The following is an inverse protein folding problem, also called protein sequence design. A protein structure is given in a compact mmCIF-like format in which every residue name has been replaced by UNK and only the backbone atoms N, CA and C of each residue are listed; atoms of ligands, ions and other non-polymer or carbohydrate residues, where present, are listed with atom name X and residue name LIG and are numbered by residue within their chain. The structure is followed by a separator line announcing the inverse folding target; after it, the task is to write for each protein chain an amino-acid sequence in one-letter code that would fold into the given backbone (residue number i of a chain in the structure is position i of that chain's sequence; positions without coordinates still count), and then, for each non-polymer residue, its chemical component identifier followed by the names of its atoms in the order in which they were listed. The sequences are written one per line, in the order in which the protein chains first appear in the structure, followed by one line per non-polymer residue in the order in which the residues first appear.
data_IF_614389957257
#
_entry.id   IF_614389957257
#
_cell.length_a   1.000
_cell.length_b   1.000
_cell.length_c   1.000
_cell.angle_alpha   90.00
_cell.angle_beta   90.00
_cell.angle_gamma   90.00
#
_symmetry.space_group_name_H-M   'P 1'
#
loop_
_entity.id
_entity.type
_entity.pdbx_description
1 polymer ?
#
# COMPACT_ATOMS: atom_id res chain seq x y z
N UNK A 1 16.32 12.57 1.74
CA UNK A 1 15.82 14.15 2.76
C UNK A 1 14.34 13.46 3.51
N UNK A 2 14.71 13.42 4.47
CA UNK A 2 13.07 13.67 5.46
C UNK A 2 12.45 14.53 5.95
N UNK A 3 11.24 14.98 6.09
CA UNK A 3 10.21 16.07 6.65
C UNK A 3 9.47 15.20 7.69
N UNK A 4 9.15 15.80 8.86
CA UNK A 4 7.70 14.87 10.14
C UNK A 4 6.97 16.35 9.66
N UNK A 5 5.65 15.58 9.93
CA UNK A 5 4.59 16.64 9.80
C UNK A 5 3.40 15.65 10.58
N UNK A 6 2.40 16.45 11.62
CA UNK A 6 1.16 16.02 11.56
C UNK A 6 0.04 15.54 10.66
N UNK A 7 -0.85 14.83 10.79
CA UNK A 7 -1.71 14.60 9.45
C UNK A 7 -2.32 16.06 9.11
N UNK A 8 -2.43 16.46 10.04
CA UNK A 8 -3.33 18.07 9.57
C UNK A 8 -2.84 18.54 9.05
N UNK A 9 -1.25 19.48 9.10
CA UNK A 9 -0.31 19.90 8.52
C UNK A 9 -0.14 18.96 6.75
N UNK A 10 0.19 17.85 7.01
CA UNK A 10 -0.15 17.13 5.25
C UNK A 10 -1.15 17.48 4.60
N UNK A 11 -2.48 17.84 5.27
CA UNK A 11 -3.88 17.34 4.97
C UNK A 11 -3.93 18.59 4.44
N UNK A 12 -3.54 19.74 5.02
CA UNK A 12 -3.39 21.04 4.85
C UNK A 12 -2.75 21.59 3.05
N UNK A 13 -1.45 21.18 3.20
CA UNK A 13 -0.34 21.03 2.23
C UNK A 13 -1.11 20.27 0.77
N UNK A 14 -2.23 19.47 1.02
CA UNK A 14 -2.69 18.46 0.33
C UNK A 14 -4.15 18.96 -0.57
N UNK A 15 -4.68 19.65 0.66
CA UNK A 15 -6.00 20.35 0.17
C UNK A 15 -5.04 21.60 -0.89
N UNK A 16 -4.09 22.19 -0.49
CA UNK A 16 -3.59 23.76 -1.89
C UNK A 16 -3.09 22.85 -2.92
N UNK A 17 -3.12 21.41 -3.37
CA UNK A 17 -3.23 20.81 -5.09
C UNK A 17 -4.66 20.37 -5.13
N UNK A 18 -6.07 21.22 -4.41
CA UNK A 18 -6.91 20.94 -4.92
C UNK A 18 -7.91 19.25 -5.23
N UNK A 19 -7.13 18.74 -3.78
CA UNK A 19 -7.61 17.74 -3.22
C UNK A 19 -8.10 17.47 -2.02
N UNK A 20 -9.27 17.78 -1.75
CA UNK A 20 -10.15 17.44 -0.28
C UNK A 20 -9.88 16.14 0.36
N UNK A 21 -9.68 14.80 -0.35
CA UNK A 21 -9.31 13.85 0.46
C UNK A 21 -8.00 13.59 0.80
N UNK A 22 -7.75 13.21 2.05
CA UNK A 22 -6.43 12.91 1.96
C UNK A 22 -6.06 11.43 0.89
N UNK A 23 -5.14 11.08 0.99
CA UNK A 23 -4.51 10.23 -0.48
C UNK A 23 -4.63 8.63 0.73
N UNK A 24 -5.17 8.03 0.29
CA UNK A 24 -5.02 6.75 0.75
C UNK A 24 -3.93 5.63 1.07
N UNK A 25 -3.07 5.27 1.73
CA UNK A 25 -3.92 5.06 3.19
C UNK A 25 -4.16 6.24 3.94
N UNK A 26 -3.22 7.26 3.71
CA UNK A 26 -2.86 8.16 4.88
C UNK A 26 -4.02 8.27 5.16
N UNK A 27 -4.23 8.98 6.80
CA UNK A 27 -5.93 9.24 7.53
C UNK A 27 -5.55 10.41 7.94
N UNK A 28 -6.55 11.41 8.29
CA UNK A 28 -6.68 12.58 8.76
C UNK A 28 -7.81 12.56 9.81
N UNK A 29 -8.28 12.91 10.83
CA UNK A 29 -8.98 13.21 11.60
C UNK A 29 -9.20 14.44 12.46
N UNK A 30 -10.17 15.27 12.01
CA UNK A 30 -9.95 16.71 13.23
C UNK A 30 -9.98 16.45 14.59
N UNK A 31 -9.35 16.84 15.76
CA UNK A 31 -9.22 16.54 16.79
C UNK A 31 -10.05 17.64 17.31
N UNK A 32 -10.95 18.56 16.80
CA UNK A 32 -11.62 19.57 17.39
C UNK A 32 -13.04 18.95 17.55
N UNK A 33 -13.40 19.18 18.55
CA UNK A 33 -14.27 19.36 19.46
C UNK A 33 -15.77 20.14 19.25
N UNK A 34 -15.62 21.08 18.83
CA UNK A 34 -16.00 22.42 19.02
C UNK A 34 -16.36 23.24 17.37
N UNK A 35 -17.23 24.18 17.09
CA UNK A 35 -16.75 24.66 15.81
C UNK A 35 -15.61 26.03 15.95
N UNK A 36 -15.82 26.20 17.29
CA UNK A 36 -14.58 27.18 17.87
C UNK A 36 -13.17 26.97 17.97
N UNK A 37 -12.90 25.48 18.06
CA UNK A 37 -11.85 24.61 18.21
C UNK A 37 -11.42 24.58 16.73
N UNK A 38 -12.49 24.11 16.14
CA UNK A 38 -11.78 24.13 14.67
C UNK A 38 -11.50 25.03 13.63
N UNK A 39 -12.11 26.44 14.11
CA UNK A 39 -12.06 27.39 13.35
C UNK A 39 -10.53 28.01 13.91
N UNK A 40 -9.81 28.02 15.48
CA UNK A 40 -8.97 28.07 15.75
C UNK A 40 -7.76 27.21 15.02
N UNK A 41 -7.70 25.99 15.13
CA UNK A 41 -6.71 25.01 14.44
C UNK A 41 -6.84 25.57 12.98
N UNK A 42 -7.94 25.72 12.17
CA UNK A 42 -7.67 25.73 10.92
C UNK A 42 -6.88 27.82 10.60
N UNK A 43 -7.37 27.93 11.83
CA UNK A 43 -6.37 29.45 11.31
C UNK A 43 -4.94 29.53 11.71
N UNK A 44 -4.56 28.56 12.69
CA UNK A 44 -2.89 28.61 13.06
C UNK A 44 -2.27 27.72 11.76
N UNK A 45 -3.57 26.34 11.49
CA UNK A 45 -2.64 26.03 10.17
C UNK A 45 -2.27 27.03 8.93
N UNK A 46 -3.62 27.63 8.72
CA UNK A 46 -3.18 28.61 7.62
C UNK A 46 -1.80 29.37 7.76
N UNK A 47 -1.79 30.10 9.33
CA UNK A 47 -0.65 31.12 9.38
C UNK A 47 0.82 30.25 9.24
N UNK A 48 0.77 28.91 9.30
CA UNK A 48 1.52 27.73 9.60
C UNK A 48 2.23 27.93 8.33
N UNK A 49 1.08 27.47 7.07
CA UNK A 49 1.30 27.11 5.85
C UNK A 49 1.73 28.61 5.01
N UNK A 50 1.34 29.67 5.17
CA UNK A 50 1.95 30.81 4.75
C UNK A 50 2.99 31.55 5.64
N UNK A 51 3.79 30.38 6.04
CA UNK A 51 5.13 30.87 6.54
C UNK A 51 6.22 30.02 5.94
N UNK A 52 5.43 28.88 5.48
CA UNK A 52 6.48 27.91 5.40
C UNK A 52 7.04 28.38 3.92
N UNK A 53 8.43 28.20 4.11
CA UNK A 53 9.44 28.43 2.94
C UNK A 53 9.93 27.24 2.61
N UNK A 54 9.82 26.22 1.95
CA UNK A 54 10.21 24.83 1.93
C UNK A 54 9.77 24.29 -0.06
N UNK A 55 10.52 24.99 -0.85
CA UNK A 55 9.99 24.60 -2.07
C UNK A 55 10.24 22.88 -2.11
N UNK A 56 11.32 22.38 -1.72
CA UNK A 56 11.49 21.07 -1.92
C UNK A 56 10.34 19.82 -1.31
N UNK A 57 9.88 20.74 0.33
CA UNK A 57 8.57 20.00 0.58
C UNK A 57 7.59 20.03 -0.63
N UNK A 58 7.18 21.15 -1.08
CA UNK A 58 6.19 21.62 -2.10
C UNK A 58 6.39 20.80 -3.57
N UNK A 59 7.21 20.40 -3.57
CA UNK A 59 7.65 19.89 -4.78
C UNK A 59 7.48 18.05 -4.70
N UNK A 60 7.85 17.81 -3.30
CA UNK A 60 7.18 16.68 -2.57
C UNK A 60 5.55 16.19 -2.49
N UNK A 61 4.83 17.08 -2.60
CA UNK A 61 3.40 16.76 -2.04
C UNK A 61 2.75 17.14 -3.79
N UNK A 62 3.65 18.08 -4.55
CA UNK A 62 3.33 17.91 -6.07
C UNK A 62 3.83 16.61 -6.73
N UNK A 63 4.51 16.48 -6.40
CA UNK A 63 5.02 14.45 -6.95
C UNK A 63 3.93 13.41 -6.43
N UNK A 64 3.63 13.70 -5.26
CA UNK A 64 2.02 12.65 -4.74
C UNK A 64 0.98 12.82 -5.74
N UNK A 65 0.81 14.73 -5.93
CA UNK A 65 -0.35 14.70 -6.70
C UNK A 65 -0.30 14.06 -8.09
N UNK A 66 1.06 14.28 -8.51
CA UNK A 66 1.02 14.40 -10.51
C UNK A 66 1.84 13.29 -11.05
N UNK A 67 1.68 11.95 -9.86
CA UNK A 67 2.56 11.18 -10.26
C UNK A 67 2.89 10.44 -11.56
N UNK A 68 3.65 9.92 -12.18
CA UNK A 68 3.86 8.93 -13.42
C UNK A 68 3.18 7.63 -12.91
N UNK A 69 3.83 7.34 -12.14
CA UNK A 69 2.77 5.86 -11.14
C UNK A 69 3.12 6.05 -9.71
N UNK A 70 1.78 5.44 -8.71
CA UNK A 70 1.82 5.47 -7.56
C UNK A 70 1.61 4.40 -7.09
N UNK A 71 2.01 3.88 -5.75
CA UNK A 71 1.75 2.89 -4.88
C UNK A 71 1.38 2.82 -3.52
N UNK A 72 -0.08 2.11 -3.55
CA UNK A 72 0.29 2.17 -1.81
C UNK A 72 0.56 1.00 -1.22
N UNK A 73 0.76 0.96 0.18
CA UNK A 73 0.79 -0.43 0.78
C UNK A 73 0.04 0.20 2.37
N UNK A 74 -0.77 -0.69 2.75
CA UNK A 74 -1.80 -1.21 3.85
C UNK A 74 -1.57 -2.58 4.75
N UNK A 75 -0.93 -2.63 6.13
CA UNK A 75 -1.33 -3.13 6.79
C UNK A 75 -2.36 -2.82 7.95
N UNK A 76 -3.37 -3.97 8.02
CA UNK A 76 -4.14 -3.62 8.87
C UNK A 76 -3.54 -3.58 10.93
N UNK A 77 -4.24 -3.24 11.67
CA UNK A 77 -3.80 -3.56 12.79
C UNK A 77 -4.54 -4.54 13.11
N UNK A 78 -3.89 -5.60 14.07
CA UNK A 78 -4.63 -6.96 14.40
C UNK A 78 -5.91 -6.63 15.08
N UNK A 79 -5.78 -5.47 15.77
CA UNK A 79 -7.01 -5.19 16.72
C UNK A 79 -8.15 -4.24 16.18
N UNK A 80 -8.05 -4.47 14.98
CA UNK A 80 -9.22 -3.81 13.62
C UNK A 80 -10.06 -5.04 13.79
N UNK A 81 -10.23 -6.47 13.87
CA UNK A 81 -10.70 -7.48 12.98
C UNK A 81 -11.70 -7.58 13.93
N UNK A 82 -12.26 -7.97 15.18
CA UNK A 82 -13.23 -8.18 16.31
C UNK A 82 -13.76 -6.84 16.93
N UNK A 83 -13.45 -6.17 17.21
CA UNK A 83 -14.24 -5.00 18.66
C UNK A 83 -14.52 -3.94 18.22
N UNK A 84 -16.12 -4.00 18.30
CA UNK A 84 -16.47 -2.83 18.38
C UNK A 84 -16.59 -2.14 19.47
N UNK A 85 -15.56 -1.12 19.21
CA UNK A 85 -14.42 -0.17 20.63
C UNK A 85 -13.37 -0.06 20.20
N UNK A 86 -13.07 -0.09 18.91
CA UNK A 86 -11.91 -0.16 18.41
C UNK A 86 -10.94 0.73 18.56
N UNK A 87 -9.87 0.17 19.28
CA UNK A 87 -8.23 1.26 19.98
C UNK A 87 -8.40 2.73 19.87
N UNK A 88 -8.35 3.65 20.53
CA UNK A 88 -7.96 5.20 20.21
C UNK A 88 -6.59 5.15 19.58
N UNK A 89 -5.37 3.71 19.75
CA UNK A 89 -4.60 4.17 19.06
C UNK A 89 -4.40 3.02 17.95
N UNK A 90 -3.26 3.04 16.79
CA UNK A 90 -3.06 2.03 16.14
C UNK A 90 -1.60 1.88 16.70
N UNK A 91 -1.30 0.46 16.32
CA UNK A 91 0.17 0.08 17.18
C UNK A 91 0.80 -0.29 16.20
N UNK A 92 0.43 -1.09 15.36
CA UNK A 92 0.67 -2.17 14.34
C UNK A 92 0.39 -1.33 12.89
N UNK A 93 -0.19 -0.69 12.52
CA UNK A 93 -0.94 -0.51 11.19
C UNK A 93 0.34 -0.12 10.17
N UNK A 94 0.84 -0.18 8.93
CA UNK A 94 1.58 0.27 8.12
C UNK A 94 0.42 0.93 7.35
N UNK A 95 0.50 2.05 6.90
CA UNK A 95 0.28 3.56 6.26
C UNK A 95 1.24 4.01 5.27
N UNK A 96 1.80 2.99 4.15
CA UNK A 96 2.77 4.06 3.28
C UNK A 96 1.82 4.99 1.91
N UNK A 97 2.13 5.41 1.51
CA UNK A 97 2.23 5.89 0.01
C UNK A 97 3.52 6.64 -1.02
N UNK A 98 3.60 5.93 -1.84
CA UNK A 98 4.92 6.31 -2.83
C UNK A 98 4.38 6.63 -4.26
N UNK A 99 5.47 7.30 -4.73
CA UNK A 99 5.27 7.40 -6.22
C UNK A 99 6.80 7.86 -6.60
N UNK A 100 6.58 7.64 -8.40
CA UNK A 100 7.98 8.44 -9.30
C UNK A 100 7.29 9.50 -9.75
N UNK A 101 7.93 10.34 -10.05
CA UNK A 101 7.23 11.71 -11.06
C UNK A 101 9.20 11.87 -11.60
N UNK A 102 8.98 11.25 -12.69
CA UNK A 102 10.24 12.25 -13.13
C UNK A 102 11.47 11.15 -12.63
N UNK A 103 12.48 12.01 -11.92
CA UNK A 103 13.60 11.75 -11.49
C UNK A 103 13.42 11.92 -10.00
N UNK A 104 12.62 11.98 -9.15
CA UNK A 104 11.91 11.70 -7.82
C UNK A 104 11.24 11.11 -7.76
N UNK A 105 11.84 10.36 -6.75
CA UNK A 105 10.69 9.71 -5.89
C UNK A 105 10.82 9.97 -4.44
N UNK A 106 9.24 9.97 -3.93
CA UNK A 106 8.30 10.40 -3.06
C UNK A 106 8.19 9.17 -2.20
N UNK A 107 7.52 9.15 -0.76
CA UNK A 107 7.69 8.28 0.24
C UNK A 107 7.03 8.82 1.09
N UNK A 108 5.43 8.67 1.40
CA UNK A 108 4.70 9.06 2.72
C UNK A 108 4.40 8.10 3.82
N UNK A 109 5.11 7.77 4.73
CA UNK A 109 4.38 6.92 5.97
C UNK A 109 3.84 7.66 6.67
N UNK A 110 2.42 6.74 7.23
CA UNK A 110 2.06 7.90 8.47
C UNK A 110 2.32 6.50 9.09
N UNK A 111 3.19 6.87 10.71
CA UNK A 111 3.42 6.22 12.03
C UNK A 111 2.33 5.83 12.55
N UNK A 112 2.24 4.59 13.39
CA UNK A 112 1.16 3.88 14.21
C UNK A 112 1.19 5.48 15.53
N UNK A 113 -0.40 5.56 16.29
CA UNK A 113 -0.31 6.43 16.75
C UNK A 113 -1.91 6.75 16.97
N UNK A 114 -2.63 8.10 17.54
CA UNK A 114 -4.07 7.90 17.56
C UNK A 114 -4.73 8.04 16.53
N UNK A 115 -5.78 7.14 16.40
CA UNK A 115 -6.82 7.09 15.46
C UNK A 115 -6.43 7.95 14.06
N UNK A 116 -5.98 8.62 12.93
CA UNK A 116 -5.92 9.60 12.01
C UNK A 116 -5.37 11.10 12.04
N UNK A 117 -4.48 10.73 13.23
CA UNK A 117 -3.25 11.67 13.97
C UNK A 117 -2.11 11.39 13.81
N UNK A 118 -1.65 10.21 13.22
CA UNK A 118 -0.04 9.26 13.23
C UNK A 118 0.37 10.48 12.48
N UNK A 119 1.85 10.39 12.84
CA UNK A 119 2.68 11.55 12.26
C UNK A 119 2.81 11.30 11.23
N UNK A 120 3.25 12.23 10.04
CA UNK A 120 3.45 11.85 8.45
C UNK A 120 5.06 11.93 8.22
N UNK A 121 5.88 10.59 7.61
CA UNK A 121 7.02 11.14 7.43
C UNK A 121 7.22 11.35 6.42
N UNK A 122 7.43 12.26 5.30
CA UNK A 122 7.88 12.37 3.88
C UNK A 122 9.41 12.12 3.94
N UNK A 123 9.38 11.05 2.52
CA UNK A 123 11.06 10.76 2.18
C UNK A 123 11.24 11.09 1.01
N UNK A 124 12.35 11.79 0.39
CA UNK A 124 12.60 12.04 -0.87
C UNK A 124 13.83 11.56 -1.48
N UNK A 125 14.28 10.59 -2.62
CA UNK A 125 14.90 10.86 -3.38
C UNK A 125 14.61 11.25 -4.50
N UNK A 126 16.02 11.31 -5.28
CA UNK A 126 16.76 11.47 -6.57
C UNK A 126 17.66 11.27 -7.10
N UNK A 127 17.44 10.40 -8.57
CA UNK A 127 18.10 9.61 -9.26
C UNK A 127 17.47 9.06 -10.92
N UNK A 128 18.53 8.27 -10.99
CA UNK A 128 17.65 7.91 -12.85
C UNK A 128 16.78 6.82 -12.20
N UNK A 129 15.78 6.33 -13.06
CA UNK A 129 14.10 5.92 -13.03
C UNK A 129 15.02 4.26 -12.06
N UNK A 130 15.82 3.44 -12.34
CA UNK A 130 15.80 2.49 -12.07
C UNK A 130 16.51 2.64 -10.02
N UNK A 131 17.05 3.72 -10.18
CA UNK A 131 17.98 4.14 -8.75
C UNK A 131 16.38 4.49 -7.94
N UNK A 132 15.27 5.16 -8.47
CA UNK A 132 14.33 5.64 -8.05
C UNK A 132 13.40 4.39 -7.18
N UNK A 133 13.30 3.45 -8.31
CA UNK A 133 12.53 2.15 -8.27
C UNK A 133 12.40 1.54 -6.89
N UNK A 134 14.11 0.97 -7.19
CA UNK A 134 15.06 0.38 -6.06
C UNK A 134 14.85 1.01 -4.46
N UNK A 135 15.40 2.29 -4.67
CA UNK A 135 14.55 3.35 -3.18
C UNK A 135 13.48 3.20 -2.88
N UNK A 136 12.79 2.76 -3.66
CA UNK A 136 11.14 3.20 -3.62
C UNK A 136 10.65 1.83 -3.13
N UNK A 137 11.55 0.74 -3.40
CA UNK A 137 10.61 -0.74 -2.86
C UNK A 137 11.18 -0.83 -1.82
N UNK A 138 12.85 0.02 -1.48
CA UNK A 138 13.34 -0.49 0.15
C UNK A 138 12.62 0.49 0.95
N UNK A 139 12.08 1.53 0.58
CA UNK A 139 11.39 2.23 1.79
C UNK A 139 9.74 1.37 1.93
N UNK A 140 9.52 0.95 0.68
CA UNK A 140 7.44 0.08 1.00
C UNK A 140 7.71 -0.96 2.11
N UNK A 141 9.32 -1.70 2.11
CA UNK A 141 9.31 -2.93 3.01
C UNK A 141 10.01 -2.66 3.69
N UNK A 142 10.44 -1.22 4.46
CA UNK A 142 11.42 -1.36 5.02
C UNK A 142 10.18 -1.22 6.48
N UNK A 143 10.90 -2.10 7.34
CA UNK A 143 10.07 -2.06 8.72
C UNK A 143 9.05 -3.33 9.05
N UNK A 144 8.85 -3.65 7.76
CA UNK A 144 8.16 -4.62 7.79
C UNK A 144 8.59 -6.01 8.55
N UNK A 145 7.80 -6.53 9.07
CA UNK A 145 8.46 -7.66 9.92
C UNK A 145 9.08 -9.05 9.06
N UNK A 146 10.45 -9.33 9.56
CA UNK A 146 11.18 -10.28 8.58
C UNK A 146 10.67 -11.84 9.10
N UNK A 147 9.26 -11.76 8.32
CA UNK A 147 9.17 -13.78 8.50
C UNK A 147 9.56 -14.82 6.80
N UNK A 148 10.31 -15.76 7.78
CA UNK A 148 10.92 -16.32 6.24
C UNK A 148 9.53 -17.19 5.23
N UNK A 149 9.97 -17.23 4.04
CA UNK A 149 9.25 -17.69 3.19
C UNK A 149 8.33 -18.76 3.28
N UNK A 150 7.29 -19.14 3.39
CA UNK A 150 6.38 -20.36 3.78
C UNK A 150 7.29 -21.93 3.25
N UNK A 151 6.09 -22.70 4.00
CA UNK A 151 6.89 -24.40 3.45
C UNK A 151 6.58 -24.74 2.17
N UNK A 152 4.76 -24.13 1.45
CA UNK A 152 4.96 -24.40 1.01
C UNK A 152 5.74 -23.58 -0.12
N UNK A 153 6.58 -24.21 -1.74
CA UNK A 153 6.90 -22.86 -2.32
C UNK A 153 5.81 -22.71 -3.31
N UNK A 154 4.76 -23.16 -4.24
CA UNK A 154 3.50 -22.35 -4.36
C UNK A 154 2.61 -23.48 -4.43
N UNK A 155 1.41 -22.48 -4.84
CA UNK A 155 0.05 -23.14 -5.23
C UNK A 155 -0.63 -22.47 -6.28
N UNK A 156 -1.37 -23.21 -7.60
CA UNK A 156 -2.28 -22.81 -8.09
C UNK A 156 -3.30 -23.50 -8.21
N UNK A 157 -4.36 -22.49 -8.14
CA UNK A 157 -5.86 -23.10 -8.25
C UNK A 157 -6.71 -22.03 -9.25
N UNK A 158 -7.73 -22.43 -10.16
CA UNK A 158 -8.73 -21.65 -10.53
C UNK A 158 -9.65 -21.10 -9.52
N UNK A 159 -10.40 -20.48 -9.69
CA UNK A 159 -11.22 -19.49 -8.64
C UNK A 159 -12.26 -21.16 -8.54
N UNK A 160 -12.97 -21.71 -9.70
CA UNK A 160 -13.55 -22.93 -9.41
C UNK A 160 -13.04 -23.91 -8.77
N UNK A 161 -12.20 -24.30 -8.53
CA UNK A 161 -11.24 -25.65 -8.11
C UNK A 161 -10.69 -25.11 -6.23
N UNK A 162 -11.32 -23.91 -6.54
CA UNK A 162 -11.12 -23.49 -4.99
C UNK A 162 -12.69 -23.38 -4.36
N UNK A 163 -13.70 -23.70 -5.12
CA UNK A 163 -15.11 -23.59 -4.62
C UNK A 163 -15.85 -24.78 -4.51
N UNK A 164 -15.09 -25.89 -5.34
CA UNK A 164 -15.56 -27.42 -5.12
C UNK A 164 -14.80 -27.90 -4.17
N UNK A 165 -15.81 -27.78 -2.92
CA UNK A 165 -16.19 -29.14 -2.16
C UNK A 165 -16.34 -30.22 -2.68
N UNK A 166 -14.94 -30.99 -2.68
CA UNK A 166 -14.81 -32.37 -3.12
C UNK A 166 -16.09 -33.25 -1.89
N UNK A 167 -17.45 -33.35 -2.05
CA UNK A 167 -18.54 -33.87 -1.61
C UNK A 167 -18.08 -35.30 -1.79
N UNK A 168 -17.73 -36.08 -0.86
CA UNK A 168 -17.04 -37.39 -1.03
C UNK A 168 -16.95 -38.23 -2.48
N UNK A 169 -15.95 -38.67 -3.38
CA UNK A 169 -16.03 -39.08 -4.33
C UNK A 169 -15.58 -40.48 -4.16
N UNK A 170 -16.19 -41.89 -4.15
CA UNK A 170 -16.30 -42.70 -4.33
C UNK A 170 -15.54 -42.84 -5.52
N UNK A 171 -14.22 -42.62 -5.81
CA UNK A 171 -13.96 -42.79 -7.62
C UNK A 171 -12.19 -43.62 -7.13
N UNK A 172 -12.11 -44.96 -7.78
CA UNK A 172 -11.08 -45.74 -7.64
C UNK A 172 -10.09 -45.02 -8.45
N UNK A 173 -8.79 -45.13 -7.79
CA UNK A 173 -7.50 -44.86 -7.84
C UNK A 173 -6.95 -44.17 -8.99
N UNK A 174 -6.90 -42.87 -9.27
CA UNK A 174 -5.48 -42.16 -10.25
C UNK A 174 -4.97 -41.30 -9.02
N UNK A 175 -3.48 -41.54 -9.04
CA UNK A 175 -2.43 -41.02 -8.35
C UNK A 175 -2.97 -39.95 -6.38
N UNK A 176 -2.64 -40.55 -5.47
CA UNK A 176 -2.73 -40.06 -4.65
C UNK A 176 -2.77 -38.60 -4.33
N UNK A 177 -2.48 -37.80 -4.74
CA UNK A 177 -1.80 -36.16 -4.14
C UNK A 177 -3.36 -35.45 -4.25
N UNK A 178 -3.18 -34.77 -3.01
CA UNK A 178 -4.73 -33.44 -2.74
C UNK A 178 -4.48 -32.52 -4.21
N UNK A 179 -5.02 -32.10 -4.81
CA UNK A 179 -5.17 -31.11 -5.21
C UNK A 179 -4.89 -29.80 -4.94
N UNK A 180 -4.46 -28.91 -5.95
CA UNK A 180 -3.83 -27.87 -5.30
C UNK A 180 -4.77 -26.39 -4.72
N UNK A 181 -6.24 -27.02 -5.33
CA UNK A 181 -7.22 -26.03 -4.46
C UNK A 181 -7.68 -26.59 -3.34
N UNK A 182 -7.44 -27.42 -2.97
CA UNK A 182 -7.76 -28.40 -1.18
C UNK A 182 -6.04 -27.97 -0.41
N UNK A 183 -5.34 -28.19 -1.17
CA UNK A 183 -3.89 -27.58 -0.19
C UNK A 183 -4.46 -26.02 -0.06
N UNK A 184 -4.59 -24.82 -0.89
CA UNK A 184 -4.79 -23.89 -1.33
C UNK A 184 -5.86 -23.75 0.15
N UNK A 185 -7.02 -24.06 0.05
CA UNK A 185 -8.56 -23.99 0.71
C UNK A 185 -7.35 -23.89 2.52
N UNK A 186 -6.69 -25.54 2.75
CA UNK A 186 -6.13 -25.54 3.99
C UNK A 186 -5.55 -24.63 4.25
N UNK A 187 -4.75 -24.03 3.81
CA UNK A 187 -3.43 -23.28 3.67
C UNK A 187 -4.52 -21.79 4.07
N UNK A 188 -5.50 -21.19 2.98
CA UNK A 188 -6.07 -20.30 3.65
C UNK A 188 -7.04 -20.29 4.81
N UNK A 189 -7.18 -21.52 5.23
CA UNK A 189 -7.78 -21.37 6.63
C UNK A 189 -6.92 -21.61 7.78
N UNK A 190 -5.67 -21.36 7.60
CA UNK A 190 -5.08 -21.46 9.03
C UNK A 190 -5.13 -20.22 9.66
N UNK A 191 -4.70 -19.97 10.62
CA UNK A 191 -4.51 -18.27 11.42
C UNK A 191 -3.25 -17.59 10.80
N UNK A 192 -4.39 -16.00 10.48
CA UNK A 192 -3.02 -15.49 9.78
C UNK A 192 -2.78 -14.57 11.10
N UNK A 193 -1.11 -14.24 10.86
CA UNK A 193 -0.44 -13.20 12.08
C UNK A 193 -0.34 -12.21 11.27
N UNK A 194 -0.56 -11.79 9.91
CA UNK A 194 -1.13 -10.64 9.26
C UNK A 194 -1.10 -10.74 8.07
N UNK A 195 -1.60 -9.52 7.57
CA UNK A 195 -1.68 -9.38 6.02
C UNK A 195 -1.51 -7.74 5.27
N UNK A 196 -1.20 -7.64 4.16
CA UNK A 196 -0.47 -6.47 4.02
C UNK A 196 -1.58 -6.53 2.33
N UNK A 197 -1.71 -4.98 1.89
CA UNK A 197 -2.24 -4.95 0.58
C UNK A 197 -1.55 -4.20 -0.17
N UNK A 198 -1.18 -4.00 -1.55
CA UNK A 198 -0.75 -3.18 -2.54
C UNK A 198 -1.59 -2.97 -3.54
N UNK A 199 -1.21 -1.42 -3.76
CA UNK A 199 -2.06 -1.09 -4.73
C UNK A 199 -0.92 -0.49 -5.57
N UNK A 200 -0.90 -0.76 -6.72
CA UNK A 200 -0.46 0.31 -7.89
C UNK A 200 -0.96 0.86 -8.93
N UNK A 201 -0.77 1.97 -8.89
CA UNK A 201 -1.98 3.09 -9.43
C UNK A 201 -1.34 3.67 -10.73
N UNK A 202 -1.80 3.86 -11.51
CA UNK A 202 -1.18 4.57 -12.91
C UNK A 202 -0.90 6.39 -12.66
N UNK A 203 -1.09 6.83 -14.00
CA UNK A 203 -0.75 8.31 -13.74
C UNK A 203 -2.30 8.78 -13.17
N UNK A 204 -2.33 10.10 -12.46
CA UNK A 204 -3.29 10.45 -11.95
C UNK A 204 -4.28 11.42 -13.32
N UNK A 205 -5.19 11.55 -13.10
CA UNK A 205 -5.79 12.32 -14.27
C UNK A 205 -7.52 13.09 -13.66
N UNK A 206 -7.25 14.04 -13.20
CA UNK A 206 -7.76 14.77 -12.35
C UNK A 206 -7.95 14.42 -10.77
N UNK A 207 -8.92 13.50 -10.49
CA UNK A 207 -9.71 12.76 -9.27
C UNK A 207 -9.30 11.46 -9.86
N UNK A 208 -9.59 11.09 -11.36
CA UNK A 208 -9.26 9.68 -11.68
C UNK A 208 -7.88 9.21 -10.67
N UNK A 209 -7.58 7.87 -10.31
CA UNK A 209 -6.47 7.54 -10.24
C UNK A 209 -6.46 5.93 -10.48
N UNK A 210 -6.38 5.56 -12.04
CA UNK A 210 -6.28 3.72 -11.65
C UNK A 210 -5.63 2.94 -11.67
N UNK A 211 -6.33 1.93 -10.76
CA UNK A 211 -5.61 1.32 -10.32
C UNK A 211 -5.13 -0.29 -11.92
N UNK A 212 -3.78 0.20 -11.66
CA UNK A 212 -2.83 -0.71 -12.73
C UNK A 212 -3.05 -2.65 -12.64
N UNK A 213 -2.51 -2.71 -11.06
CA UNK A 213 -2.44 -4.06 -10.90
C UNK A 213 -2.06 -3.87 -8.93
N UNK A 214 -2.46 -4.91 -8.51
CA UNK A 214 -2.42 -5.16 -6.91
C UNK A 214 -1.82 -6.43 -6.33
N UNK A 215 -1.77 -6.33 -5.38
CA UNK A 215 -0.85 -7.36 -4.89
C UNK A 215 -1.26 -7.67 -3.03
N UNK A 216 -1.57 -8.99 -2.76
CA UNK A 216 -1.74 -8.99 -1.21
C UNK A 216 -0.39 -10.16 -1.07
N UNK A 217 -0.21 -9.55 0.66
CA UNK A 217 0.62 -10.93 1.02
C UNK A 217 0.10 -11.51 2.37
N UNK A 218 0.42 -12.59 2.78
CA UNK A 218 -0.17 -12.87 4.35
C UNK A 218 0.79 -13.93 5.06
N UNK A 219 0.79 -13.74 6.08
CA UNK A 219 2.04 -14.40 7.29
C UNK A 219 1.03 -15.41 7.87
N UNK A 220 1.43 -16.50 7.64
CA UNK A 220 0.56 -17.75 8.48
C UNK A 220 1.69 -18.29 10.07
N UNK A 221 0.66 -18.36 10.58
CA UNK A 221 1.53 -18.88 11.99
C UNK A 221 2.09 -19.77 12.08
N UNK A 222 3.34 -20.24 12.50
CA UNK A 222 4.46 -21.63 11.97
C UNK A 222 4.54 -22.08 10.98
N UNK A 223 4.39 -20.95 9.97
CA UNK A 223 4.65 -21.53 8.48
C UNK A 223 5.40 -20.53 7.74
N UNK A 224 5.09 -19.65 7.66
CA UNK A 224 5.90 -18.17 7.03
C UNK A 224 4.89 -17.26 5.74
N UNK A 225 5.80 -16.36 5.14
CA UNK A 225 4.99 -15.66 4.49
C UNK A 225 4.22 -16.17 2.71
N UNK A 226 3.44 -15.59 2.23
CA UNK A 226 3.11 -15.83 1.19
C UNK A 226 2.48 -14.48 0.59
N UNK A 227 3.05 -14.53 -0.79
CA UNK A 227 2.35 -13.42 -1.53
C UNK A 227 0.78 -14.44 -2.36
N UNK A 228 0.23 -13.71 -2.70
CA UNK A 228 -1.42 -13.54 -3.57
C UNK A 228 -1.57 -13.11 -4.49
N UNK A 229 -1.64 -13.88 -5.49
CA UNK A 229 -2.08 -13.34 -7.04
C UNK A 229 -3.36 -13.57 -7.56
N UNK A 230 -4.42 -12.83 -7.62
CA UNK A 230 -5.36 -12.95 -8.57
C UNK A 230 -5.26 -12.50 -10.35
N UNK A 231 -5.44 -13.64 -10.83
CA UNK A 231 -5.92 -13.30 -12.12
C UNK A 231 -6.94 -14.59 -12.93
N UNK A 232 -6.80 -14.96 -13.73
CA UNK A 232 -7.73 -16.31 -14.16
C UNK A 232 -7.39 -17.22 -13.29
N UNK A 233 -6.42 -17.46 -12.28
CA UNK A 233 -6.30 -18.33 -11.32
C UNK A 233 -5.40 -17.63 -9.99
N UNK A 234 -6.14 -18.06 -8.94
CA UNK A 234 -5.59 -18.14 -7.56
C UNK A 234 -3.83 -18.54 -7.74
N UNK A 235 -2.98 -17.52 -7.46
CA UNK A 235 -1.57 -18.15 -7.08
C UNK A 235 -1.12 -18.12 -5.75
N UNK A 236 -0.43 -18.50 -5.04
CA UNK A 236 0.31 -18.43 -4.13
C UNK A 236 1.72 -18.72 -4.13
N UNK A 237 2.30 -17.98 -3.90
CA UNK A 237 3.95 -17.91 -3.39
C UNK A 237 4.35 -17.71 -1.98
N UNK A 238 5.77 -18.95 -1.74
CA UNK A 238 6.11 -18.53 -0.71
C UNK A 238 7.37 -17.56 -1.14
N UNK A 239 7.51 -16.44 -0.03
CA UNK A 239 7.96 -15.27 -0.23
C UNK A 239 8.90 -14.58 1.38
N UNK A 240 10.47 -14.34 1.08
CA UNK A 240 10.63 -13.87 2.20
C UNK A 240 10.46 -11.82 2.08
N UNK A 241 11.26 -11.53 2.69
CA UNK A 241 11.31 -10.00 3.03
C UNK A 241 11.71 -9.68 1.16
N UNK A 242 12.61 -9.76 1.15
CA UNK A 242 13.89 -10.18 0.18
C UNK A 242 12.90 -9.90 -1.57
N UNK A 243 12.02 -11.04 -1.59
CA UNK A 243 11.63 -11.61 -2.73
C UNK A 243 10.55 -10.58 -2.68
N UNK A 244 9.87 -10.32 -1.78
CA UNK A 244 8.76 -8.97 -1.87
C UNK A 244 9.29 -7.61 -1.93
N UNK A 245 10.43 -7.44 -1.80
CA UNK A 245 11.11 -6.11 -2.54
C UNK A 245 11.28 -6.37 -3.95
N UNK A 246 11.71 -7.53 -4.29
CA UNK A 246 12.23 -8.29 -5.57
C UNK A 246 10.87 -8.06 -6.60
N UNK A 247 9.55 -8.13 -5.98
CA UNK A 247 8.58 -8.32 -6.26
C UNK A 247 8.15 -6.86 -6.87
N UNK A 248 8.49 -6.05 -6.00
CA UNK A 248 7.97 -4.62 -5.94
C UNK A 248 9.17 -3.67 -7.29
N UNK A 249 9.78 -4.17 -7.01
CA UNK A 249 11.12 -3.35 -8.22
C UNK A 249 10.35 -3.99 -9.35
N UNK A 250 10.39 -5.30 -9.67
CA UNK A 250 9.74 -5.94 -11.06
C UNK A 250 8.78 -5.38 -11.00
N UNK A 251 7.61 -4.99 -10.46
CA UNK A 251 5.81 -4.49 -11.05
C UNK A 251 6.96 -2.52 -11.37
N UNK A 252 7.26 -2.24 -10.28
CA UNK A 252 7.25 -0.77 -10.79
C UNK A 252 8.50 -0.65 -11.87
N UNK A 253 9.17 -1.50 -12.71
CA UNK A 253 9.78 -1.47 -13.58
C UNK A 253 8.28 -2.07 -14.82
N UNK A 254 7.32 -2.86 -14.76
CA UNK A 254 6.58 -3.46 -15.74
C UNK A 254 5.92 -1.99 -15.60
N UNK A 255 5.77 -1.31 -15.09
CA UNK A 255 5.00 0.09 -14.75
C UNK A 255 5.33 1.34 -15.61
N UNK A 256 6.84 1.40 -15.55
CA UNK A 256 7.59 2.36 -16.21
C UNK A 256 8.08 2.12 -17.50
N UNK A 257 7.81 0.63 -18.35
CA UNK A 257 7.94 0.38 -19.90
C UNK A 257 6.86 0.13 -19.97
N UNK A 258 5.62 0.05 -19.61
CA UNK A 258 3.92 -0.51 -19.82
C UNK A 258 4.06 0.97 -21.31
N UNK A 259 2.97 -0.04 -22.01
CA UNK A 259 2.66 1.04 -22.91
C UNK A 259 1.77 2.32 -22.29
N UNK A 260 2.44 3.79 -22.59
CA UNK A 260 2.07 4.68 -22.48
C UNK A 260 0.68 4.66 -23.56
N UNK A 261 -0.09 4.90 -22.37
CA UNK A 261 -1.91 4.77 -23.33
C UNK A 261 -1.76 6.27 -23.23
N UNK A 262 -1.54 6.44 -24.70
CA UNK A 262 -2.05 7.80 -25.36
C UNK A 262 -1.49 9.18 -24.07
N UNK A 263 -0.06 9.37 -24.46
CA UNK A 263 -0.34 11.20 -24.50
C UNK A 263 -1.02 11.78 -25.86
N UNK A 264 -1.95 11.87 -25.05
CA UNK A 264 -3.42 12.29 -25.88
C UNK A 264 -2.77 14.21 -26.00
N UNK A 265 -2.32 14.54 -26.61
CA UNK A 265 -1.84 15.70 -27.18
C UNK A 265 -3.38 16.86 -27.03
N UNK A 266 -3.05 17.91 -25.76
CA UNK A 266 -4.09 18.91 -26.53
C UNK A 266 -4.11 19.40 -27.38
N UNK A 267 -5.07 19.21 -28.55
CA UNK A 267 -5.38 19.94 -29.40
C UNK A 267 -6.06 21.00 -28.98
N UNK A 268 -5.54 22.63 -29.25
CA UNK A 268 -5.79 23.76 -29.43
C UNK A 268 -6.41 24.20 -28.17
#
# INVERSE_FOLDING_TARGET
MTWELRSDQFMILWEATDLDRMPYPLRHRSSATTMDARAMVERQLRAWHASLDDPKLMACIQALRHPDYSVTVFVPDEADDHAEGSALEETAAVRRRGCVRGRIAVMAEQLPGPVGHGTIVLQVSHGTDAENRRWLATQLTAGLPDVPPGNIRSLSSTPEGLERRQAGSTMVLHNSAVPDGDRMRRLLTRPHTSNGYVCLLGPRHGLDEPLVDEMAWFDIADDGRYLHFVDHQVRLRAVSLNDLRDEFELRFEKLATGPSTERVSPLV
#
